data_IF_496095793969
#
_entry.id   IF_496095793969
#
_cell.length_a   1.000
_cell.length_b   1.000
_cell.length_c   1.000
_cell.angle_alpha   90.00
_cell.angle_beta   90.00
_cell.angle_gamma   90.00
#
_symmetry.space_group_name_H-M   'P 1'
#
loop_
_entity.id
_entity.type
_entity.pdbx_description
1 polymer ?
#
# COMPACT_ATOMS: atom_id res chain seq x y z
N UNK A 1 -11.29 -15.93 -25.14
CA UNK A 1 -10.79 -14.68 -24.50
C UNK A 1 -12.22 -13.96 -24.72
N UNK A 2 -13.07 -13.85 -24.01
CA UNK A 2 -13.81 -13.03 -23.85
C UNK A 2 -13.88 -11.55 -23.78
N UNK A 3 -14.17 -10.97 -24.39
CA UNK A 3 -14.09 -9.18 -24.85
C UNK A 3 -15.18 -8.48 -24.24
N UNK A 4 -14.65 -8.28 -22.70
CA UNK A 4 -15.58 -7.64 -22.08
C UNK A 4 -15.88 -6.55 -22.52
N UNK A 5 -17.09 -5.86 -22.66
CA UNK A 5 -17.38 -4.63 -23.29
C UNK A 5 -16.55 -2.96 -22.77
N UNK A 6 -16.42 -2.39 -23.65
CA UNK A 6 -16.20 -0.90 -22.93
C UNK A 6 -17.69 -0.26 -21.90
N UNK A 7 -17.17 -0.09 -20.70
CA UNK A 7 -17.28 0.38 -20.05
C UNK A 7 -18.56 1.90 -20.58
N UNK A 8 -18.09 2.56 -21.30
CA UNK A 8 -18.35 4.07 -21.87
C UNK A 8 -19.64 3.04 -22.83
N UNK A 9 -19.87 2.32 -22.87
CA UNK A 9 -20.81 1.99 -24.04
C UNK A 9 -21.77 0.89 -23.12
N UNK A 10 -22.14 0.96 -22.01
CA UNK A 10 -22.91 0.40 -21.03
C UNK A 10 -23.89 1.26 -20.79
N UNK A 11 -25.18 1.01 -20.23
CA UNK A 11 -25.96 1.92 -19.47
C UNK A 11 -25.96 1.41 -18.29
N UNK A 12 -25.82 2.95 -17.27
CA UNK A 12 -25.37 2.68 -16.19
C UNK A 12 -26.45 1.80 -15.29
N UNK A 13 -27.79 1.69 -15.18
CA UNK A 13 -28.54 0.90 -14.62
C UNK A 13 -29.59 -0.21 -15.52
N UNK A 14 -28.50 -0.69 -16.11
CA UNK A 14 -28.79 -2.36 -16.99
C UNK A 14 -28.07 -3.02 -16.30
N UNK A 15 -28.62 -4.48 -16.71
CA UNK A 15 -28.23 -5.88 -16.05
C UNK A 15 -26.84 -5.95 -16.56
N UNK A 16 -27.09 -5.61 -17.91
CA UNK A 16 -24.93 -5.13 -18.49
C UNK A 16 -24.00 -4.60 -17.47
N UNK A 17 -24.20 -3.40 -16.74
CA UNK A 17 -23.76 -3.08 -16.17
C UNK A 17 -23.41 -3.54 -14.71
N UNK A 18 -24.60 -4.22 -14.06
CA UNK A 18 -24.35 -5.41 -13.09
C UNK A 18 -23.13 -6.09 -13.17
N UNK A 19 -23.56 -7.17 -14.18
CA UNK A 19 -22.71 -8.44 -14.42
C UNK A 19 -21.17 -7.92 -15.26
N UNK A 20 -21.07 -6.57 -15.67
CA UNK A 20 -20.07 -5.68 -15.73
C UNK A 20 -18.88 -5.77 -14.57
N UNK A 21 -19.66 -5.39 -13.81
CA UNK A 21 -19.16 -4.71 -12.42
C UNK A 21 -18.76 -5.89 -11.56
N UNK A 22 -19.70 -6.77 -11.60
CA UNK A 22 -19.33 -8.20 -10.90
C UNK A 22 -17.92 -8.99 -11.07
N UNK A 23 -17.75 -8.84 -12.71
CA UNK A 23 -16.51 -9.25 -13.23
C UNK A 23 -15.62 -8.72 -12.89
N UNK A 24 -15.91 -7.13 -13.09
CA UNK A 24 -14.14 -6.28 -12.66
C UNK A 24 -14.40 -6.65 -10.90
N UNK A 25 -14.96 -6.61 -10.08
CA UNK A 25 -14.60 -7.11 -8.50
C UNK A 25 -14.21 -8.33 -8.69
N UNK A 26 -14.51 -9.45 -8.93
CA UNK A 26 -14.04 -11.13 -9.33
C UNK A 26 -12.57 -10.40 -9.49
N UNK A 27 -11.94 -10.02 -10.77
CA UNK A 27 -10.67 -9.70 -11.37
C UNK A 27 -9.84 -9.09 -10.02
N UNK A 28 -10.47 -8.03 -9.05
CA UNK A 28 -9.83 -6.97 -8.18
C UNK A 28 -9.52 -8.28 -6.99
N UNK A 29 -9.96 -8.93 -6.90
CA UNK A 29 -10.13 -10.24 -5.57
C UNK A 29 -9.12 -11.15 -6.02
N UNK A 30 -9.07 -11.62 -7.27
CA UNK A 30 -8.77 -13.01 -7.91
C UNK A 30 -6.74 -12.17 -8.08
N UNK A 31 -6.94 -10.99 -8.85
CA UNK A 31 -5.26 -10.72 -9.09
C UNK A 31 -4.89 -9.83 -8.57
N UNK A 32 -3.15 -9.25 -8.14
CA UNK A 32 -2.71 -8.43 -7.48
C UNK A 32 -2.69 -7.51 -9.00
N UNK A 33 -2.95 -6.14 -8.41
CA UNK A 33 -2.60 -4.88 -10.19
C UNK A 33 -2.78 -3.91 -9.13
N UNK A 34 -2.84 -3.00 -10.26
CA UNK A 34 -3.03 -1.67 -9.80
C UNK A 34 -3.72 -0.71 -10.72
N UNK A 35 -4.40 0.65 -10.00
CA UNK A 35 -5.13 0.97 -10.69
C UNK A 35 -4.06 2.37 -11.38
N UNK A 36 -4.43 2.39 -12.61
CA UNK A 36 -3.67 3.48 -13.77
C UNK A 36 -4.07 3.99 -14.51
N UNK A 37 -4.10 5.65 -13.89
CA UNK A 37 -4.54 6.56 -14.99
C UNK A 37 -3.63 7.21 -16.15
N UNK A 38 -4.48 7.16 -17.61
CA UNK A 38 -3.43 7.86 -18.90
C UNK A 38 -4.56 9.17 -19.49
N UNK A 39 -3.16 9.67 -20.16
CA UNK A 39 -3.91 10.89 -20.83
C UNK A 39 -3.53 10.66 -21.98
N UNK A 40 -4.10 10.91 -23.09
CA UNK A 40 -3.94 10.98 -24.27
C UNK A 40 -3.93 12.78 -24.80
N UNK A 41 -2.77 12.83 -26.09
CA UNK A 41 -3.16 13.85 -26.60
C UNK A 41 -3.76 14.10 -28.10
N UNK A 42 -3.98 14.82 -28.47
CA UNK A 42 -4.73 14.86 -29.78
C UNK A 42 -4.92 16.22 -30.40
N UNK A 43 -4.02 16.21 -31.29
CA UNK A 43 -4.39 17.92 -31.61
C UNK A 43 -3.46 19.04 -30.80
N UNK A 44 -2.95 18.72 -30.10
CA UNK A 44 -2.42 19.83 -28.90
C UNK A 44 -3.12 19.58 -27.98
N UNK A 45 -4.48 18.96 -27.86
CA UNK A 45 -5.30 18.89 -26.68
C UNK A 45 -5.03 17.96 -25.83
N UNK A 46 -5.14 18.18 -24.56
CA UNK A 46 -4.97 16.63 -23.41
C UNK A 46 -5.99 16.42 -22.99
N UNK A 47 -6.27 15.45 -23.25
CA UNK A 47 -8.04 14.62 -23.12
C UNK A 47 -7.77 13.37 -22.00
N UNK A 48 -8.62 13.02 -21.34
CA UNK A 48 -8.40 12.30 -19.92
C UNK A 48 -8.48 12.52 -19.13
N UNK A 49 -8.27 11.58 -17.70
CA UNK A 49 -7.86 10.77 -17.47
C UNK A 49 -8.56 9.72 -18.08
N UNK A 50 -8.00 8.32 -18.72
CA UNK A 50 -8.61 7.30 -18.84
C UNK A 50 -8.11 6.21 -17.96
N UNK A 51 -8.88 5.51 -17.54
CA UNK A 51 -8.14 4.81 -16.50
C UNK A 51 -8.28 2.66 -16.57
N UNK A 52 -7.51 2.27 -15.97
CA UNK A 52 -7.27 0.35 -16.32
C UNK A 52 -6.68 0.31 -14.82
N UNK A 53 -7.04 -1.03 -15.05
CA UNK A 53 -6.49 -1.84 -13.80
C UNK A 53 -5.60 -2.74 -14.51
N UNK A 54 -4.55 -2.46 -13.92
CA UNK A 54 -3.07 -3.65 -14.63
C UNK A 54 -2.59 -4.82 -13.86
N UNK A 55 -2.78 -5.98 -13.64
CA UNK A 55 -2.11 -7.03 -13.23
C UNK A 55 -1.59 -7.88 -14.12
N UNK A 56 -0.81 -9.34 -13.34
CA UNK A 56 0.10 -10.19 -14.56
C UNK A 56 -0.91 -11.51 -13.81
N UNK A 57 -1.10 -12.16 -14.86
CA UNK A 57 -1.42 -12.90 -15.51
C UNK A 57 -0.32 -14.10 -16.08
N UNK A 58 -0.02 -15.32 -15.76
CA UNK A 58 0.75 -16.28 -15.84
C UNK A 58 2.24 -15.73 -16.52
N UNK A 59 2.58 -14.95 -15.88
CA UNK A 59 3.63 -14.11 -16.21
C UNK A 59 3.72 -12.57 -17.08
N UNK A 60 2.63 -12.78 -17.59
CA UNK A 60 2.57 -11.61 -18.95
C UNK A 60 1.73 -10.51 -17.75
N UNK A 61 2.25 -9.01 -17.91
CA UNK A 61 1.42 -8.35 -18.07
C UNK A 61 0.14 -8.06 -18.75
N UNK A 62 -1.44 -7.13 -17.89
CA UNK A 62 -2.04 -7.35 -18.52
C UNK A 62 -3.17 -6.18 -18.06
N UNK A 63 -3.81 -5.51 -18.91
CA UNK A 63 -4.83 -4.50 -18.75
C UNK A 63 -6.32 -4.48 -18.79
N UNK A 64 -7.18 -4.12 -17.95
CA UNK A 64 -8.23 -4.08 -17.95
C UNK A 64 -8.82 -2.84 -18.18
N UNK A 65 -9.35 -2.29 -19.52
CA UNK A 65 -9.83 -1.12 -19.48
C UNK A 65 -10.64 -0.79 -18.64
N UNK A 66 -11.25 0.34 -17.99
CA UNK A 66 -12.38 0.79 -16.65
C UNK A 66 -12.96 2.25 -17.41
N UNK A 67 -12.44 3.25 -18.67
CA UNK A 67 -12.81 3.99 -19.00
C UNK A 67 -12.44 5.17 -18.83
N UNK A 68 -13.35 6.39 -18.68
CA UNK A 68 -13.11 7.66 -17.87
C UNK A 68 -13.78 7.82 -17.19
N UNK A 69 -14.81 7.34 -16.84
CA UNK A 69 -16.07 7.43 -15.30
C UNK A 69 -15.69 7.66 -14.60
N UNK A 70 -15.62 8.67 -13.50
CA UNK A 70 -14.52 8.43 -12.29
C UNK A 70 -15.31 7.99 -11.09
N UNK A 71 -16.56 8.06 -11.29
CA UNK A 71 -17.16 7.01 -10.18
C UNK A 71 -17.24 5.70 -10.06
N UNK A 72 -17.16 5.04 -11.82
CA UNK A 72 -16.26 3.65 -11.70
C UNK A 72 -14.91 3.36 -10.83
N UNK A 73 -13.98 4.50 -10.93
CA UNK A 73 -12.95 4.40 -10.80
C UNK A 73 -12.59 4.42 -8.98
N UNK A 74 -13.67 5.87 -8.69
CA UNK A 74 -13.88 5.28 -7.23
C UNK A 74 -14.70 4.26 -6.34
N UNK A 75 -15.06 3.56 -7.02
CA UNK A 75 -15.64 2.09 -6.53
C UNK A 75 -14.29 1.02 -6.67
N UNK A 76 -13.93 0.94 -7.88
CA UNK A 76 -12.51 0.18 -7.85
C UNK A 76 -11.54 0.89 -6.55
N UNK A 77 -11.56 1.81 -6.49
CA UNK A 77 -10.60 2.21 -5.52
C UNK A 77 -10.90 1.71 -3.84
N UNK A 78 -11.99 1.92 -3.78
CA UNK A 78 -12.80 1.08 -2.65
C UNK A 78 -12.75 0.11 -2.35
N UNK A 79 -12.66 -0.58 -3.94
CA UNK A 79 -12.44 -2.05 -3.52
C UNK A 79 -11.26 -2.75 -3.12
N UNK A 80 -10.52 -2.17 -3.71
CA UNK A 80 -8.54 -2.01 -3.63
C UNK A 80 -8.38 -2.08 -2.10
N UNK A 81 -8.82 -0.67 -1.66
CA UNK A 81 -8.41 -0.35 -0.41
C UNK A 81 -8.98 -1.51 0.61
N UNK A 82 -10.09 -2.15 0.36
CA UNK A 82 -10.65 -2.99 1.38
C UNK A 82 -9.91 -4.17 1.23
N UNK A 83 -9.54 -4.54 -0.07
CA UNK A 83 -8.73 -5.91 -0.15
C UNK A 83 -7.21 -5.47 0.67
N UNK A 84 -6.56 -4.49 0.59
CA UNK A 84 -5.34 -4.23 0.98
C UNK A 84 -5.43 -3.67 2.28
N UNK A 85 -6.76 -3.29 2.75
CA UNK A 85 -6.94 -3.36 4.44
C UNK A 85 -6.13 -4.00 5.65
N UNK A 86 -6.09 -5.05 5.88
CA UNK A 86 -5.15 -6.01 6.91
C UNK A 86 -3.84 -5.69 6.28
N UNK A 87 -3.41 -6.02 5.23
CA UNK A 87 -1.43 -6.26 4.42
C UNK A 87 -1.62 -4.34 4.96
N UNK A 88 -1.82 -3.58 4.73
CA UNK A 88 -1.51 -2.03 5.31
C UNK A 88 -1.49 -2.53 6.67
N UNK A 89 -2.53 -2.77 7.31
CA UNK A 89 -2.50 -2.33 8.36
C UNK A 89 -1.08 -3.26 9.48
N UNK A 90 -0.81 -4.47 8.73
CA UNK A 90 0.10 -5.39 8.95
C UNK A 90 1.31 -4.54 8.86
N UNK A 91 1.78 -4.05 7.68
CA UNK A 91 3.01 -3.12 7.79
C UNK A 91 2.95 -1.83 8.81
N UNK A 92 2.20 -1.67 9.04
CA UNK A 92 2.05 -0.05 9.41
C UNK A 92 2.31 -0.37 11.02
N UNK A 93 1.84 -1.62 11.26
CA UNK A 93 2.04 -2.35 13.19
C UNK A 93 3.76 -2.74 13.07
N UNK A 94 4.24 -3.70 11.58
CA UNK A 94 5.44 -3.72 11.82
C UNK A 94 6.22 -2.77 11.40
N UNK A 95 6.12 -1.54 11.31
CA UNK A 95 6.99 -0.25 10.84
C UNK A 95 6.81 0.45 12.41
N UNK A 96 5.97 0.44 13.14
CA UNK A 96 6.00 0.76 14.33
C UNK A 96 6.89 -0.34 15.41
N UNK A 97 6.75 -1.23 15.31
CA UNK A 97 7.86 -2.18 15.97
C UNK A 97 8.85 -2.45 15.63
N UNK A 98 9.68 -1.80 14.43
CA UNK A 98 11.02 -1.57 13.65
C UNK A 98 11.21 -0.30 14.36
N UNK A 99 10.33 1.01 14.54
CA UNK A 99 10.84 1.94 15.23
C UNK A 99 11.02 2.22 16.81
N UNK A 100 10.21 1.62 17.24
CA UNK A 100 9.83 1.26 18.96
C UNK A 100 11.78 0.76 19.61
N UNK A 101 12.02 -0.49 18.53
CA UNK A 101 13.63 -1.28 18.49
C UNK A 101 14.48 -0.04 18.45
N UNK A 102 14.26 0.23 17.16
CA UNK A 102 15.35 1.71 17.38
C UNK A 102 15.63 2.64 18.58
N UNK A 103 14.76 3.09 18.44
CA UNK A 103 14.28 4.03 19.54
C UNK A 103 15.00 3.54 21.13
N UNK A 104 14.81 2.36 21.29
CA UNK A 104 15.21 1.51 22.75
C UNK A 104 16.46 1.24 22.55
N UNK A 105 17.31 0.58 21.23
CA UNK A 105 18.88 0.86 21.43
C UNK A 105 19.47 2.18 21.31
N UNK A 106 18.60 3.16 20.88
CA UNK A 106 19.37 4.80 21.10
C UNK A 106 19.42 4.94 22.34
N UNK A 107 18.28 5.04 22.99
CA UNK A 107 18.40 5.31 24.21
C UNK A 107 19.06 4.46 25.43
N UNK A 108 19.55 3.13 24.89
CA UNK A 108 20.23 2.49 25.70
C UNK A 108 22.08 2.89 25.45
N UNK A 109 22.02 3.26 23.61
CA UNK A 109 23.44 3.68 23.67
C UNK A 109 23.40 5.09 24.39
N UNK A 110 22.93 5.92 24.36
CA UNK A 110 22.61 7.26 25.18
C UNK A 110 23.09 6.89 26.77
N UNK A 111 22.24 6.18 27.19
CA UNK A 111 23.03 5.90 28.69
C UNK A 111 23.88 5.48 29.01
N UNK A 112 24.12 4.16 28.07
CA UNK A 112 25.37 3.37 28.16
C UNK A 112 26.91 4.46 28.47
N UNK A 113 26.26 6.02 27.27
CA UNK A 113 27.09 7.09 27.28
C UNK A 113 27.38 8.12 28.46
N UNK A 114 26.40 8.27 29.19
CA UNK A 114 26.18 9.27 30.26
C UNK A 114 26.67 8.42 31.54
N UNK A 115 26.42 6.90 31.18
CA UNK A 115 26.80 6.35 32.99
C UNK A 115 28.42 6.14 32.97
N UNK A 116 29.16 5.88 31.57
CA UNK A 116 30.23 5.87 31.28
C UNK A 116 31.16 7.40 31.58
N UNK A 117 30.63 8.35 31.68
CA UNK A 117 30.82 10.23 31.97
C UNK A 117 31.17 9.58 33.84
N UNK A 118 30.52 9.15 34.36
CA UNK A 118 30.61 8.60 36.30
C UNK A 118 31.11 7.23 36.12
N UNK A 119 32.18 6.79 35.56
CA UNK A 119 32.98 5.50 35.53
C UNK A 119 32.20 3.99 35.52
N UNK A 120 30.61 4.23 35.76
CA UNK A 120 29.76 3.28 35.50
C UNK A 120 29.31 2.09 34.07
N UNK A 121 29.30 1.43 33.83
CA UNK A 121 29.47 1.22 32.84
C UNK A 121 28.25 -0.35 32.41
N UNK A 122 27.35 -0.61 31.19
CA UNK A 122 26.02 -1.22 31.34
C UNK A 122 26.38 -2.39 30.60
N UNK A 123 25.71 -3.93 31.31
CA UNK A 123 26.17 -5.08 30.77
C UNK A 123 24.39 -5.51 30.48
N UNK A 124 24.03 -5.78 29.02
CA UNK A 124 22.79 -6.40 28.99
C UNK A 124 21.78 -4.59 29.28
N UNK A 125 20.90 -4.83 30.10
CA UNK A 125 20.36 -3.91 31.11
C UNK A 125 21.09 -3.11 32.71
N UNK A 126 21.75 -4.01 32.81
CA UNK A 126 22.35 -3.79 34.17
C UNK A 126 23.29 -3.02 34.82
N UNK A 127 23.18 -2.03 35.38
CA UNK A 127 24.13 -1.11 35.38
C UNK A 127 25.08 -1.64 36.67
N UNK A 128 26.31 -1.65 36.18
CA UNK A 128 27.73 -2.20 37.14
C UNK A 128 28.84 -1.09 37.40
N UNK A 129 29.76 -1.12 38.52
CA UNK A 129 30.56 -0.43 38.72
C UNK A 129 30.30 0.31 39.52
N UNK A 130 29.19 0.26 40.71
CA UNK A 130 28.81 1.06 42.04
C UNK A 130 30.02 1.24 42.66
N UNK A 131 30.69 0.59 43.09
CA UNK A 131 31.45 0.11 43.98
C UNK A 131 32.65 1.33 44.09
N UNK A 132 33.23 1.64 42.29
CA UNK A 132 33.91 2.39 42.32
C UNK A 132 33.85 4.12 42.92
N UNK A 133 32.41 4.30 43.22
CA UNK A 133 31.94 5.84 43.04
C UNK A 133 31.66 5.91 44.80
N UNK A 134 32.13 4.82 45.49
CA UNK A 134 32.38 4.99 46.91
C UNK A 134 33.67 5.18 47.79
N UNK A 135 34.75 5.34 47.08
CA UNK A 135 35.63 5.62 47.49
C UNK A 135 36.31 7.50 46.97
#
# INVERSE_FOLDING_TARGET
MEKLKNVDQIPPDSHEADSWWCSVKKLLWEKQGSLVASYRTTGGVKRGPYYAYRYRDKGRQRSHYLGSSREVVDLVQTELTKKSAADNQRRYLDGLKTQARKQVKESKKQMEEELAKIGLTMKGWEVHGWRKLRE
#
